data_IF_539983481313
#
_entry.id   IF_539983481313
#
_cell.length_a   1.000
_cell.length_b   1.000
_cell.length_c   1.000
_cell.angle_alpha   90.00
_cell.angle_beta   90.00
_cell.angle_gamma   90.00
#
_symmetry.space_group_name_H-M   'P 1'
#
loop_
_entity.id
_entity.type
_entity.pdbx_description
1 polymer ?
#
# COMPACT_ATOMS: atom_id res chain seq x y z
N UNK A 1 -9.23 -37.36 -30.05
CA UNK A 1 -9.08 -36.22 -31.66
C UNK A 1 -8.48 -36.74 -32.52
N UNK A 2 -8.93 -37.72 -32.62
CA UNK A 2 -8.18 -38.51 -34.70
C UNK A 2 -9.09 -38.43 -35.21
N UNK A 3 -10.86 -38.26 -34.78
CA UNK A 3 -11.61 -38.27 -36.33
C UNK A 3 -12.24 -37.36 -36.53
N UNK A 4 -11.38 -35.67 -36.42
CA UNK A 4 -11.53 -34.70 -37.13
C UNK A 4 -10.60 -34.21 -38.14
N UNK A 5 -9.60 -35.11 -38.45
CA UNK A 5 -8.61 -35.50 -39.53
C UNK A 5 -8.71 -36.19 -41.34
N UNK A 6 -9.89 -36.71 -40.71
CA UNK A 6 -10.40 -37.95 -41.93
C UNK A 6 -11.24 -36.70 -42.66
N UNK A 7 -12.46 -36.12 -42.26
CA UNK A 7 -13.13 -34.81 -42.98
C UNK A 7 -13.15 -34.33 -43.39
N UNK A 8 -11.46 -33.78 -43.36
CA UNK A 8 -11.09 -32.53 -44.37
C UNK A 8 -10.08 -33.24 -45.60
N UNK A 9 -10.23 -34.66 -45.87
CA UNK A 9 -9.56 -35.55 -47.05
C UNK A 9 -10.40 -35.81 -48.46
N UNK A 10 -11.56 -35.97 -48.08
CA UNK A 10 -12.65 -36.50 -48.57
C UNK A 10 -13.53 -35.28 -49.65
N UNK A 11 -13.17 -34.05 -49.11
CA UNK A 11 -13.45 -32.43 -50.06
C UNK A 11 -12.84 -32.20 -50.32
N UNK A 12 -11.19 -32.55 -50.56
CA UNK A 12 -10.67 -32.02 -51.16
C UNK A 12 -10.75 -32.85 -52.89
N UNK A 13 -10.93 -33.90 -52.75
CA UNK A 13 -11.09 -34.76 -53.71
C UNK A 13 -12.33 -34.83 -55.03
N UNK A 14 -13.23 -33.96 -54.46
CA UNK A 14 -14.32 -33.61 -55.41
C UNK A 14 -14.41 -32.72 -56.14
N UNK A 15 -12.86 -31.67 -55.73
CA UNK A 15 -13.31 -30.12 -56.47
C UNK A 15 -12.18 -30.40 -57.71
N UNK A 16 -11.45 -31.23 -57.73
CA UNK A 16 -9.90 -31.42 -58.87
C UNK A 16 -10.19 -31.85 -60.20
N UNK A 17 -12.04 -31.82 -60.55
CA UNK A 17 -11.96 -32.41 -61.84
C UNK A 17 -12.98 -30.90 -62.79
N UNK A 18 -12.33 -29.97 -62.38
CA UNK A 18 -12.76 -28.51 -63.88
C UNK A 18 -11.45 -27.68 -63.53
N UNK A 19 -10.57 -27.85 -64.23
CA UNK A 19 -9.72 -26.81 -65.04
C UNK A 19 -8.30 -26.58 -64.01
N UNK A 20 -7.62 -26.51 -64.69
CA UNK A 20 -5.90 -26.92 -64.23
C UNK A 20 -5.36 -25.30 -63.88
N UNK A 21 -6.12 -24.42 -64.35
CA UNK A 21 -5.83 -23.11 -64.61
C UNK A 21 -6.11 -22.75 -62.53
N UNK A 22 -6.84 -23.13 -61.76
CA UNK A 22 -7.45 -22.86 -60.33
C UNK A 22 -6.48 -23.46 -59.37
N UNK A 23 -5.95 -24.63 -59.58
CA UNK A 23 -4.91 -25.34 -58.18
C UNK A 23 -3.49 -24.65 -58.48
N UNK A 24 -3.11 -24.16 -59.21
CA UNK A 24 -1.70 -22.72 -58.88
C UNK A 24 -2.27 -21.50 -58.47
N UNK A 25 -3.34 -21.46 -58.56
CA UNK A 25 -3.81 -20.25 -57.83
C UNK A 25 -4.42 -19.89 -55.89
N UNK A 26 -4.21 -21.53 -55.53
CA UNK A 26 -4.60 -21.56 -54.93
C UNK A 26 -3.61 -22.58 -53.85
N UNK A 27 -2.59 -23.36 -54.28
CA UNK A 27 -1.50 -23.21 -53.70
C UNK A 27 -0.25 -22.12 -53.40
N UNK A 28 -0.33 -20.94 -54.44
CA UNK A 28 0.34 -20.09 -54.07
C UNK A 28 -0.34 -19.62 -53.16
N UNK A 29 -1.88 -18.98 -52.67
CA UNK A 29 -2.35 -18.49 -51.61
C UNK A 29 -2.12 -19.07 -50.61
N UNK A 30 -2.15 -20.57 -50.40
CA UNK A 30 -2.01 -21.31 -49.28
C UNK A 30 -0.50 -21.06 -48.69
N UNK A 31 0.63 -21.22 -49.66
CA UNK A 31 2.00 -20.54 -49.34
C UNK A 31 2.15 -19.57 -49.40
N UNK A 32 1.00 -18.34 -49.35
CA UNK A 32 1.03 -16.72 -49.11
C UNK A 32 0.70 -16.66 -47.85
N UNK A 33 -0.24 -17.73 -47.16
CA UNK A 33 -0.87 -17.88 -45.66
C UNK A 33 -0.06 -18.58 -44.56
N UNK A 34 0.64 -19.16 -44.89
CA UNK A 34 1.78 -19.57 -44.17
C UNK A 34 2.73 -19.32 -44.40
N UNK A 35 3.17 -18.60 -45.33
CA UNK A 35 4.49 -17.55 -44.86
C UNK A 35 3.99 -16.26 -44.38
N UNK A 36 2.94 -15.77 -43.96
CA UNK A 36 2.53 -14.76 -43.70
C UNK A 36 2.03 -15.16 -42.12
N UNK A 37 1.92 -16.40 -41.87
CA UNK A 37 1.51 -16.46 -40.51
C UNK A 37 3.06 -16.86 -39.73
N UNK A 38 4.26 -17.33 -40.64
CA UNK A 38 5.12 -17.53 -40.16
C UNK A 38 6.56 -16.44 -39.90
N UNK A 39 5.75 -14.59 -40.22
CA UNK A 39 6.07 -13.93 -39.94
C UNK A 39 5.50 -13.00 -38.72
N UNK A 40 4.76 -13.48 -37.70
CA UNK A 40 4.43 -13.41 -36.41
C UNK A 40 5.46 -14.13 -35.46
N UNK A 41 6.66 -14.14 -35.98
CA UNK A 41 8.04 -14.71 -34.78
C UNK A 41 8.06 -13.45 -34.12
N UNK A 42 7.06 -13.68 -33.02
CA UNK A 42 7.13 -13.04 -31.50
C UNK A 42 8.78 -12.57 -31.70
N UNK A 43 9.33 -11.59 -31.77
CA UNK A 43 10.72 -10.87 -31.93
C UNK A 43 11.06 -11.41 -29.95
N UNK A 44 11.90 -12.56 -30.33
CA UNK A 44 12.45 -12.71 -29.01
C UNK A 44 13.24 -11.65 -27.94
N UNK A 45 13.01 -10.74 -27.88
CA UNK A 45 13.90 -9.59 -27.01
C UNK A 45 14.91 -10.03 -26.30
N UNK A 46 16.43 -10.49 -26.28
CA UNK A 46 16.97 -11.38 -25.64
C UNK A 46 16.93 -10.88 -24.36
N UNK A 47 16.83 -11.88 -23.54
CA UNK A 47 16.37 -11.42 -21.55
C UNK A 47 17.68 -11.05 -21.48
N UNK A 48 18.24 -9.78 -21.35
CA UNK A 48 19.37 -9.10 -20.29
C UNK A 48 19.33 -9.86 -18.97
N UNK A 49 19.98 -10.66 -18.63
CA UNK A 49 20.54 -11.52 -17.44
C UNK A 49 21.15 -9.94 -16.45
N UNK A 50 21.58 -9.20 -16.92
CA UNK A 50 22.75 -8.26 -16.32
C UNK A 50 21.91 -7.05 -15.76
N UNK A 51 20.74 -6.85 -16.32
CA UNK A 51 19.64 -5.68 -15.95
C UNK A 51 19.01 -6.11 -14.92
N UNK A 52 19.29 -5.60 -13.16
CA UNK A 52 19.18 -6.25 -12.02
C UNK A 52 17.55 -5.64 -11.69
N UNK A 53 16.74 -6.13 -13.14
CA UNK A 53 15.39 -6.49 -12.94
C UNK A 53 15.00 -7.98 -12.82
N UNK A 54 14.87 -8.64 -11.31
CA UNK A 54 13.99 -9.19 -10.49
C UNK A 54 13.33 -8.25 -9.79
N UNK A 55 13.23 -7.45 -10.42
CA UNK A 55 11.76 -6.45 -9.65
C UNK A 55 10.49 -7.11 -10.14
N UNK A 56 10.28 -8.65 -9.47
CA UNK A 56 8.48 -8.82 -9.23
C UNK A 56 8.38 -8.08 -8.49
N UNK A 57 7.12 -6.67 -8.68
CA UNK A 57 6.87 -5.56 -8.02
C UNK A 57 5.63 -6.55 -7.08
N UNK A 58 5.54 -7.27 -6.03
CA UNK A 58 4.84 -7.72 -4.92
C UNK A 58 3.48 -6.67 -5.42
N UNK A 59 2.36 -6.83 -5.51
CA UNK A 59 0.97 -6.36 -5.37
C UNK A 59 1.11 -4.96 -4.76
N UNK A 60 0.88 -3.78 -4.56
CA UNK A 60 1.19 -3.28 -3.72
C UNK A 60 -0.55 -2.15 -3.57
N UNK A 61 -1.28 -3.33 -2.76
CA UNK A 61 -2.50 -3.15 -2.77
C UNK A 61 -2.89 -1.74 -2.10
N UNK A 62 -2.83 -2.06 -0.89
CA UNK A 62 -2.78 -0.20 -0.24
C UNK A 62 -2.50 0.69 -1.15
N UNK A 63 -1.54 1.00 -2.11
CA UNK A 63 -1.21 1.71 -2.97
C UNK A 63 -2.82 1.62 -3.72
N UNK A 64 -2.58 0.91 -4.52
CA UNK A 64 -4.00 1.13 -5.58
C UNK A 64 -4.89 1.23 -4.65
N UNK A 65 -5.52 1.49 -3.80
CA UNK A 65 -6.88 1.85 -2.67
C UNK A 65 -6.17 3.10 -2.19
N UNK A 66 -5.38 3.52 -2.31
CA UNK A 66 -4.99 5.30 -2.13
C UNK A 66 -5.36 5.99 -3.47
N UNK A 67 -4.94 5.18 -4.58
CA UNK A 67 -4.84 5.84 -5.78
C UNK A 67 -6.66 5.94 -6.30
N UNK A 68 -7.40 5.05 -5.74
CA UNK A 68 -8.77 4.97 -5.95
C UNK A 68 -9.51 5.81 -5.18
N UNK A 69 -9.10 5.87 -4.04
CA UNK A 69 -9.74 7.00 -3.03
C UNK A 69 -9.15 8.73 -3.53
N UNK A 70 -7.96 8.90 -3.45
CA UNK A 70 -7.44 10.33 -4.76
C UNK A 70 -8.25 10.27 -5.81
N UNK A 71 -8.09 9.76 -6.61
CA UNK A 71 -9.25 9.61 -7.86
C UNK A 71 -10.74 10.29 -7.71
N UNK A 72 -11.35 9.47 -6.35
CA UNK A 72 -12.88 10.05 -6.43
C UNK A 72 -12.76 11.29 -5.33
N UNK A 73 -11.75 11.48 -4.81
CA UNK A 73 -11.68 12.99 -4.15
C UNK A 73 -11.41 14.65 -5.15
N UNK A 74 -10.26 13.94 -6.09
CA UNK A 74 -9.94 14.83 -6.65
C UNK A 74 -10.77 15.11 -7.93
N UNK A 75 -11.98 13.99 -8.26
CA UNK A 75 -13.05 14.65 -9.19
C UNK A 75 -14.06 15.19 -8.41
N UNK A 76 -14.25 15.55 -7.07
CA UNK A 76 -14.82 16.24 -6.54
C UNK A 76 -14.13 17.73 -6.61
N UNK A 77 -12.98 17.58 -6.11
CA UNK A 77 -12.22 18.89 -6.25
C UNK A 77 -12.05 19.38 -7.61
N UNK A 78 -11.91 19.01 -8.63
CA UNK A 78 -11.84 19.58 -9.90
C UNK A 78 -13.35 19.76 -10.40
N UNK A 79 -14.51 18.95 -10.18
CA UNK A 79 -15.86 19.39 -9.80
C UNK A 79 -16.30 20.80 -9.71
N UNK A 80 -15.88 21.05 -8.23
CA UNK A 80 -15.85 22.25 -7.35
C UNK A 80 -15.25 23.66 -7.78
N UNK A 81 -14.07 23.42 -8.83
CA UNK A 81 -12.65 24.28 -8.97
C UNK A 81 -13.44 24.64 -10.93
N UNK A 82 -13.69 23.30 -11.52
CA UNK A 82 -14.19 24.10 -13.00
C UNK A 82 -15.43 24.37 -13.32
N UNK A 83 -16.78 23.76 -11.97
CA UNK A 83 -17.82 23.49 -12.25
C UNK A 83 -18.72 22.81 -13.67
N UNK A 84 -17.86 21.94 -14.27
CA UNK A 84 -18.28 21.32 -14.83
C UNK A 84 -17.94 19.71 -14.78
N UNK A 85 -18.45 18.70 -15.61
CA UNK A 85 -19.19 17.55 -15.20
C UNK A 85 -17.60 17.27 -15.29
N UNK A 86 -16.73 16.44 -14.37
CA UNK A 86 -15.36 15.79 -14.40
C UNK A 86 -15.60 14.18 -13.83
N UNK A 87 -14.92 13.51 -14.91
CA UNK A 87 -14.75 12.14 -13.92
C UNK A 87 -13.21 11.92 -13.90
N UNK A 88 -12.74 10.53 -13.51
CA UNK A 88 -11.26 10.56 -13.11
C UNK A 88 -11.22 9.01 -12.47
N UNK A 89 -10.35 8.85 -13.72
CA UNK A 89 -10.34 7.09 -13.74
C UNK A 89 -9.14 6.46 -13.26
N UNK A 90 -8.56 5.64 -12.07
CA UNK A 90 -7.21 5.19 -11.95
C UNK A 90 -7.02 4.21 -13.26
N UNK A 91 -5.32 3.80 -13.25
CA UNK A 91 -4.71 2.76 -13.97
C UNK A 91 -4.37 2.00 -13.02
N UNK A 92 -4.23 0.76 -13.39
CA UNK A 92 -3.19 -0.12 -12.56
C UNK A 92 -2.23 0.57 -12.63
N UNK A 93 -1.04 0.44 -11.03
CA UNK A 93 0.03 1.00 -11.04
C UNK A 93 1.14 0.52 -11.88
N UNK A 94 1.63 0.59 -12.68
CA UNK A 94 3.02 0.76 -14.01
C UNK A 94 4.50 0.35 -13.34
N UNK A 95 5.04 -0.54 -13.07
CA UNK A 95 6.82 -0.45 -12.45
C UNK A 95 7.45 -0.12 -13.49
N UNK A 96 8.05 0.62 -13.90
CA UNK A 96 9.06 1.53 -15.40
C UNK A 96 10.42 1.66 -14.84
N UNK A 97 11.15 1.60 -16.06
CA UNK A 97 12.29 2.91 -15.35
C UNK A 97 12.07 3.92 -15.76
N UNK A 98 13.33 5.13 -14.64
CA UNK A 98 12.90 6.11 -15.00
C UNK A 98 12.83 6.81 -16.19
N UNK A 99 13.57 5.93 -17.00
CA UNK A 99 14.25 6.78 -18.48
C UNK A 99 12.70 6.23 -19.26
N UNK A 100 12.42 5.21 -19.13
CA UNK A 100 11.07 4.68 -19.84
C UNK A 100 9.79 6.05 -19.54
N UNK A 101 9.64 6.20 -18.08
CA UNK A 101 8.75 7.15 -17.85
C UNK A 101 8.90 8.74 -18.33
N UNK A 102 10.56 8.85 -18.53
CA UNK A 102 10.38 10.28 -18.79
C UNK A 102 10.58 10.83 -20.45
N UNK A 103 10.44 9.31 -21.08
CA UNK A 103 10.40 9.63 -22.54
C UNK A 103 8.69 9.39 -23.01
N UNK A 104 7.95 9.47 -21.82
CA UNK A 104 6.39 9.11 -22.43
C UNK A 104 6.29 10.90 -21.67
N UNK A 105 6.90 10.99 -20.65
CA UNK A 105 6.55 12.67 -20.04
C UNK A 105 7.05 13.84 -20.55
N UNK A 106 7.79 13.54 -21.88
CA UNK A 106 8.47 14.26 -22.28
C UNK A 106 8.16 15.65 -22.13
N UNK A 107 6.63 15.62 -22.78
CA UNK A 107 6.20 16.98 -23.22
C UNK A 107 5.08 17.68 -21.73
N UNK A 108 4.87 16.55 -20.98
CA UNK A 108 4.13 17.14 -19.91
C UNK A 108 5.16 17.82 -18.56
N UNK A 109 4.06 19.24 -18.24
CA UNK A 109 4.47 19.93 -17.11
C UNK A 109 4.40 19.17 -15.81
N UNK A 110 5.93 18.65 -15.10
CA UNK A 110 6.84 17.95 -13.98
C UNK A 110 6.66 19.29 -13.03
N UNK A 111 5.71 18.43 -11.76
CA UNK A 111 5.70 19.54 -10.97
C UNK A 111 6.59 18.32 -9.46
N UNK A 112 7.56 18.94 -9.14
CA UNK A 112 8.81 18.33 -8.35
C UNK A 112 7.94 18.26 -6.81
N UNK A 113 8.03 17.11 -5.88
CA UNK A 113 7.05 17.39 -4.42
C UNK A 113 7.90 16.37 -3.70
N UNK A 114 7.88 16.73 -2.54
CA UNK A 114 9.03 16.13 -1.32
C UNK A 114 6.72 15.33 -0.39
N UNK A 115 7.44 14.34 -0.20
CA UNK A 115 6.16 13.45 0.73
C UNK A 115 6.86 13.35 2.03
N UNK A 116 6.76 13.99 3.13
CA UNK A 116 7.71 13.92 4.23
C UNK A 116 6.65 13.02 5.26
N UNK A 117 7.17 11.75 5.60
CA UNK A 117 8.49 11.97 6.00
C UNK A 117 9.37 10.57 4.96
N UNK A 118 9.25 10.48 4.14
CA UNK A 118 9.69 9.77 2.87
C UNK A 118 10.73 10.45 2.40
N UNK A 119 12.08 9.48 2.60
CA UNK A 119 13.43 9.93 1.94
C UNK A 119 12.94 10.10 -0.03
N UNK A 120 13.37 11.17 -0.28
CA UNK A 120 13.52 11.80 -1.56
C UNK A 120 11.82 12.32 -2.09
N UNK A 121 11.95 12.09 -3.55
CA UNK A 121 11.16 13.27 -4.14
C UNK A 121 10.14 12.39 -5.19
N UNK A 122 8.85 12.94 -5.50
CA UNK A 122 7.92 12.45 -6.47
C UNK A 122 7.53 13.27 -7.55
N UNK A 123 6.98 12.90 -8.50
CA UNK A 123 6.68 13.99 -9.85
C UNK A 123 5.20 13.68 -10.05
N UNK A 124 4.78 14.99 -9.71
CA UNK A 124 3.27 15.10 -10.35
C UNK A 124 3.27 15.45 -11.57
N UNK A 125 2.74 14.73 -12.63
CA UNK A 125 2.73 15.42 -14.26
C UNK A 125 1.86 15.45 -14.90
N UNK A 126 1.49 16.98 -15.24
CA UNK A 126 0.28 17.09 -16.13
C UNK A 126 0.80 16.91 -17.76
N UNK A 127 -0.25 16.34 -18.27
CA UNK A 127 -0.36 16.67 -19.55
C UNK A 127 -0.66 17.77 -20.67
N UNK A 128 -0.03 18.31 -21.54
CA UNK A 128 -0.48 19.88 -22.32
C UNK A 128 -1.89 19.49 -21.79
N UNK A 129 -2.71 18.85 -22.86
CA UNK A 129 -4.32 18.72 -23.09
C UNK A 129 -5.05 19.03 -21.40
N UNK A 130 -4.57 18.12 -20.77
CA UNK A 130 -4.86 19.10 -18.90
C UNK A 130 -4.80 20.25 -18.58
N UNK A 131 -3.82 20.85 -19.13
CA UNK A 131 -3.68 22.43 -18.99
C UNK A 131 -4.47 23.14 -19.53
N UNK A 132 -4.42 22.85 -20.91
CA UNK A 132 -5.49 23.63 -21.84
C UNK A 132 -6.82 23.49 -21.35
N UNK A 133 -7.51 22.24 -21.45
CA UNK A 133 -9.05 22.20 -21.02
C UNK A 133 -9.18 23.20 -19.69
N UNK A 134 -8.05 22.79 -18.58
CA UNK A 134 -8.79 23.23 -17.83
C UNK A 134 -8.63 24.87 -17.84
N UNK A 135 -7.56 25.33 -18.33
CA UNK A 135 -7.81 26.62 -18.36
C UNK A 135 -8.83 27.41 -19.36
N UNK A 136 -9.07 26.50 -20.51
CA UNK A 136 -10.33 26.87 -21.29
C UNK A 136 -11.91 27.00 -20.61
N UNK A 137 -11.78 26.00 -19.39
CA UNK A 137 -12.78 25.51 -19.31
C UNK A 137 -13.16 26.96 -17.87
N UNK A 138 -12.03 27.47 -17.31
CA UNK A 138 -11.75 28.65 -16.39
C UNK A 138 -12.23 30.01 -16.73
N UNK A 139 -12.19 29.81 -17.64
CA UNK A 139 -12.22 31.11 -18.56
C UNK A 139 -13.64 30.93 -19.37
N UNK A 140 -14.20 29.66 -19.76
CA UNK A 140 -15.30 29.93 -19.70
C UNK A 140 -16.12 29.26 -21.06
N UNK A 141 -14.93 29.10 -21.68
CA UNK A 141 -14.57 27.81 -22.90
C UNK A 141 -15.48 26.88 -22.80
N UNK A 142 -15.29 26.11 -23.81
CA UNK A 142 -16.25 24.40 -24.18
C UNK A 142 -15.04 23.44 -24.12
N UNK A 143 -14.00 23.66 -23.75
CA UNK A 143 -12.55 22.84 -23.93
C UNK A 143 -12.21 23.02 -25.22
N UNK A 144 -12.83 23.54 -26.03
CA UNK A 144 -12.12 23.25 -27.56
C UNK A 144 -10.48 23.80 -27.85
N UNK A 145 -9.72 22.66 -27.53
CA UNK A 145 -8.13 23.03 -27.61
C UNK A 145 -7.68 22.99 -29.31
N UNK A 146 -8.55 23.36 -30.28
CA UNK A 146 -8.63 22.99 -31.97
C UNK A 146 -7.22 24.08 -32.19
N UNK A 147 -6.53 25.01 -31.55
CA UNK A 147 -5.56 25.94 -31.98
C UNK A 147 -4.70 26.04 -31.16
N UNK A 148 -4.33 24.75 -30.43
CA UNK A 148 -3.20 24.66 -28.98
C UNK A 148 -1.88 23.64 -29.66
N UNK A 149 -2.30 22.99 -30.71
CA UNK A 149 -1.24 21.96 -31.02
C UNK A 149 0.03 22.96 -31.40
N UNK A 150 0.29 23.36 -30.59
CA UNK A 150 2.14 23.81 -30.67
C UNK A 150 2.77 23.17 -29.35
N UNK A 151 3.31 22.25 -30.30
CA UNK A 151 4.04 21.48 -29.58
C UNK A 151 5.41 21.84 -28.77
N UNK A 152 5.88 21.95 -27.76
CA UNK A 152 6.85 22.79 -27.05
C UNK A 152 7.12 24.08 -26.60
N UNK A 153 5.55 25.08 -26.54
CA UNK A 153 5.71 26.49 -26.09
C UNK A 153 5.76 26.62 -24.57
N UNK A 154 6.32 27.36 -23.91
CA UNK A 154 6.16 27.93 -22.64
C UNK A 154 4.91 27.99 -22.08
N UNK A 155 4.72 27.96 -20.94
CA UNK A 155 3.32 28.13 -20.13
C UNK A 155 3.66 29.31 -20.16
N UNK A 156 2.27 30.35 -20.32
CA UNK A 156 2.24 31.97 -19.57
C UNK A 156 2.06 31.64 -18.52
N UNK A 157 2.37 32.59 -17.43
CA UNK A 157 1.95 32.88 -16.09
C UNK A 157 0.81 32.88 -15.61
N UNK A 158 -0.11 33.11 -17.09
CA UNK A 158 -1.83 32.90 -15.96
C UNK A 158 -2.26 31.38 -16.19
N UNK A 159 -1.34 30.70 -17.26
CA UNK A 159 -1.17 29.39 -16.96
C UNK A 159 -0.32 28.28 -16.06
N UNK A 160 0.45 29.28 -15.45
CA UNK A 160 1.01 28.22 -14.43
C UNK A 160 0.51 28.89 -13.33
N UNK A 161 -0.73 29.63 -12.85
CA UNK A 161 -0.79 30.06 -11.75
C UNK A 161 -2.58 29.12 -11.96
N UNK A 162 -3.01 28.68 -12.63
CA UNK A 162 -3.78 27.58 -12.59
C UNK A 162 -3.06 26.28 -12.99
N UNK A 163 -2.03 26.12 -13.02
CA UNK A 163 -1.48 24.95 -13.37
C UNK A 163 -1.20 25.00 -11.66
N UNK A 164 -0.82 25.73 -10.74
CA UNK A 164 -0.31 25.99 -9.34
C UNK A 164 -1.85 25.36 -8.25
N UNK A 165 -3.00 26.27 -8.81
CA UNK A 165 -4.23 25.44 -7.93
C UNK A 165 -4.34 24.56 -8.54
N UNK A 166 -4.59 23.76 -9.34
CA UNK A 166 -4.91 22.42 -9.83
C UNK A 166 -3.68 21.39 -9.05
N UNK A 167 -2.64 21.12 -8.86
CA UNK A 167 -1.33 20.84 -8.29
C UNK A 167 -1.70 21.11 -6.48
N UNK A 168 -1.84 22.24 -6.01
CA UNK A 168 -2.45 22.41 -4.84
C UNK A 168 -3.55 21.73 -4.29
N UNK A 169 -4.64 21.36 -5.28
CA UNK A 169 -5.73 20.61 -4.99
C UNK A 169 -5.19 19.02 -5.15
N UNK A 170 -4.42 18.44 -5.91
CA UNK A 170 -4.11 17.32 -6.16
C UNK A 170 -3.26 17.04 -4.65
N UNK A 171 -2.25 18.05 -4.31
CA UNK A 171 -1.38 17.44 -3.43
C UNK A 171 -2.41 17.29 -1.88
N UNK A 172 -3.02 18.33 -1.53
CA UNK A 172 -3.97 17.91 -0.45
C UNK A 172 -4.81 16.80 -0.62
N UNK A 173 -5.24 16.59 -1.65
CA UNK A 173 -6.29 15.55 -2.33
C UNK A 173 -5.37 14.08 -1.70
N UNK A 174 -4.28 13.90 -2.57
CA UNK A 174 -3.24 12.81 -2.00
C UNK A 174 -2.80 12.94 -0.71
N UNK A 175 -2.41 13.45 -0.18
CA UNK A 175 -2.00 13.80 1.34
C UNK A 175 -3.40 12.81 2.34
N UNK A 176 -4.38 13.34 2.25
CA UNK A 176 -5.45 13.08 2.88
C UNK A 176 -5.83 11.86 2.36
N UNK A 177 -5.58 10.65 0.88
CA UNK A 177 -5.69 9.55 0.48
C UNK A 177 -5.23 8.45 1.59
N UNK A 178 -3.76 9.44 2.15
CA UNK A 178 -2.74 8.40 2.93
C UNK A 178 -3.19 8.10 3.75
N UNK A 179 -3.76 9.20 4.37
CA UNK A 179 -4.05 9.08 5.77
C UNK A 179 -4.32 7.65 6.60
N UNK A 180 -4.91 6.77 6.20
CA UNK A 180 -5.49 5.37 6.84
C UNK A 180 -4.54 4.62 6.44
N UNK A 181 -3.22 4.71 5.96
CA UNK A 181 -2.19 3.70 5.61
C UNK A 181 -0.90 4.47 6.42
N UNK A 182 -0.61 5.37 5.86
CA UNK A 182 1.05 6.13 6.51
C UNK A 182 0.15 7.93 6.05
N UNK A 183 0.77 8.45 7.25
CA UNK A 183 0.60 9.74 7.64
C UNK A 183 1.67 10.43 6.88
N UNK A 184 1.12 11.24 5.36
CA UNK A 184 2.46 11.88 4.51
C UNK A 184 2.01 13.49 4.46
N UNK A 185 2.91 14.59 4.61
CA UNK A 185 2.69 15.63 4.37
C UNK A 185 3.91 16.16 2.75
N UNK A 186 2.55 16.59 2.06
CA UNK A 186 3.00 17.28 0.33
C UNK A 186 3.77 18.66 0.69
N UNK A 187 4.68 18.55 0.39
CA UNK A 187 5.55 19.94 -0.02
C UNK A 187 5.97 19.82 -1.51
N UNK A 188 5.79 21.10 -1.96
CA UNK A 188 5.70 21.32 -3.30
C UNK A 188 7.34 21.91 -3.55
N UNK A 189 8.10 21.71 -4.51
CA UNK A 189 9.51 22.28 -4.51
C UNK A 189 9.47 23.30 -5.88
N UNK A 190 9.71 22.53 -6.89
CA UNK A 190 9.52 23.88 -8.13
C UNK A 190 8.76 22.63 -9.38
N UNK A 191 8.75 23.64 -10.40
CA UNK A 191 7.98 22.93 -11.75
C UNK A 191 9.57 23.01 -12.66
N UNK A 192 9.43 21.96 -13.39
CA UNK A 192 10.19 21.86 -14.58
C UNK A 192 9.39 21.29 -15.99
N UNK A 193 9.77 21.77 -16.89
CA UNK A 193 9.30 21.29 -18.52
C UNK A 193 10.12 20.45 -18.57
N UNK A 194 11.59 20.14 -18.69
CA UNK A 194 12.20 19.00 -19.47
C UNK A 194 12.31 17.96 -18.02
N UNK A 195 11.94 17.11 -18.62
CA UNK A 195 11.83 16.06 -17.82
C UNK A 195 13.86 15.35 -17.53
N UNK A 196 14.45 15.79 -18.13
CA UNK A 196 15.97 15.95 -17.85
C UNK A 196 16.92 17.12 -16.60
N UNK A 197 16.17 17.45 -16.14
CA UNK A 197 16.13 18.64 -15.07
C UNK A 197 15.27 17.50 -13.80
N UNK A 198 14.72 16.68 -13.91
CA UNK A 198 13.90 16.65 -12.60
C UNK A 198 15.06 15.00 -12.46
N UNK A 199 15.90 15.18 -11.35
CA UNK A 199 16.92 14.12 -10.95
C UNK A 199 16.29 13.64 -9.71
N UNK A 200 14.85 12.55 -10.13
CA UNK A 200 14.34 12.29 -8.65
C UNK A 200 15.01 10.68 -8.37
N UNK A 201 15.81 10.14 -9.02
CA UNK A 201 16.46 8.57 -8.83
C UNK A 201 17.74 8.23 -8.97
N UNK A 202 18.43 8.18 -8.77
CA UNK A 202 20.28 8.30 -8.97
C UNK A 202 20.55 7.92 -10.37
N UNK A 203 19.64 7.08 -11.22
CA UNK A 203 20.43 6.39 -12.17
C UNK A 203 19.23 6.30 -13.30
N UNK A 204 19.21 6.70 -14.45
CA UNK A 204 18.27 6.32 -15.44
C UNK A 204 17.19 4.70 -15.27
N UNK A 205 18.11 3.63 -14.75
CA UNK A 205 17.65 2.45 -15.35
C UNK A 205 16.61 2.72 -13.56
N UNK A 206 17.00 3.04 -12.72
CA UNK A 206 16.23 2.65 -11.30
C UNK A 206 14.45 2.69 -11.70
N UNK A 207 13.74 1.84 -10.77
CA UNK A 207 12.22 1.60 -10.69
C UNK A 207 11.44 2.92 -10.08
N UNK A 208 10.66 2.95 -11.24
CA UNK A 208 9.75 3.87 -10.54
C UNK A 208 8.07 3.78 -10.82
N UNK A 209 7.79 3.97 -9.67
CA UNK A 209 6.17 3.20 -9.65
C UNK A 209 5.17 4.32 -10.63
N UNK A 210 4.35 4.07 -11.62
CA UNK A 210 3.59 5.54 -12.16
C UNK A 210 2.34 4.90 -12.28
N UNK A 211 1.32 5.91 -11.66
CA UNK A 211 0.33 5.89 -11.32
C UNK A 211 -0.79 6.51 -12.25
N UNK A 212 -1.45 6.09 -13.53
CA UNK A 212 -1.66 7.03 -14.45
C UNK A 212 -3.18 7.37 -14.41
N UNK A 213 -4.08 8.34 -14.00
CA UNK A 213 -5.19 9.06 -14.07
C UNK A 213 -5.54 9.53 -15.31
N UNK A 214 -6.64 9.22 -15.75
CA UNK A 214 -7.23 9.37 -16.74
C UNK A 214 -8.24 10.77 -16.15
N UNK A 215 -8.29 11.83 -16.78
CA UNK A 215 -9.31 12.34 -16.68
C UNK A 215 -9.93 13.09 -17.94
N UNK A 216 -11.63 12.81 -17.63
CA UNK A 216 -12.76 13.32 -18.35
C UNK A 216 -13.06 14.85 -18.02
N UNK A 217 -13.11 15.87 -18.45
CA UNK A 217 -13.73 16.82 -18.46
C UNK A 217 -14.76 17.20 -19.15
N UNK A 218 -16.13 17.06 -19.40
CA UNK A 218 -17.29 17.07 -20.53
C UNK A 218 -16.62 16.18 -21.39
N UNK A 219 -16.70 16.39 -22.78
CA UNK A 219 -16.58 15.60 -23.54
C UNK A 219 -14.59 15.37 -24.04
N UNK A 220 -13.66 16.32 -23.67
CA UNK A 220 -12.72 15.69 -23.34
C UNK A 220 -11.85 15.51 -22.76
N UNK A 221 -10.53 14.61 -22.92
CA UNK A 221 -9.75 13.37 -21.75
C UNK A 221 -8.44 13.76 -22.12
N UNK A 222 -7.90 13.85 -20.62
CA UNK A 222 -6.38 14.07 -20.76
C UNK A 222 -5.91 13.08 -19.61
N UNK A 223 -4.65 13.40 -19.64
CA UNK A 223 -3.49 12.12 -18.17
C UNK A 223 -3.18 13.34 -17.39
N UNK A 224 -3.33 13.01 -15.96
CA UNK A 224 -2.36 13.19 -15.03
C UNK A 224 -1.89 11.57 -14.77
N UNK A 225 -0.61 11.67 -14.29
CA UNK A 225 0.50 10.87 -13.14
C UNK A 225 1.08 11.20 -12.51
N UNK A 226 1.54 10.22 -11.51
CA UNK A 226 1.78 10.54 -10.30
C UNK A 226 3.28 9.11 -10.65
N UNK A 227 4.64 9.82 -10.76
CA UNK A 227 5.75 8.64 -10.43
C UNK A 227 6.19 8.68 -8.96
N UNK A 228 6.76 7.56 -8.87
CA UNK A 228 7.39 7.80 -7.14
C UNK A 228 7.95 6.68 -7.14
N UNK A 229 9.38 6.98 -7.29
CA UNK A 229 10.88 6.21 -7.31
C UNK A 229 10.64 4.84 -6.16
N UNK A 230 10.77 3.55 -6.71
CA UNK A 230 10.67 2.59 -5.62
C UNK A 230 11.27 2.63 -4.30
N UNK A 231 12.42 2.94 -4.17
CA UNK A 231 13.38 3.24 -3.06
C UNK A 231 12.78 4.42 -2.00
N UNK A 232 12.12 5.02 -2.67
CA UNK A 232 11.24 5.97 -1.87
C UNK A 232 10.13 5.41 -0.84
N UNK A 233 9.67 4.51 -1.49
CA UNK A 233 8.08 3.51 -0.79
C UNK A 233 9.04 2.20 -0.50
N UNK A 234 10.25 1.85 -0.67
CA UNK A 234 10.43 0.83 0.02
C UNK A 234 10.56 0.40 1.33
N UNK A 235 10.98 1.66 2.11
CA UNK A 235 10.86 1.94 3.80
C UNK A 235 9.45 1.30 4.29
N UNK A 236 8.32 1.43 3.37
CA UNK A 236 6.95 0.99 3.75
C UNK A 236 6.20 0.27 3.08
N UNK A 237 7.06 -0.44 2.51
CA UNK A 237 6.79 -1.71 1.07
C UNK A 237 5.90 -2.69 1.91
N UNK A 238 6.20 -2.80 3.36
CA UNK A 238 5.18 -3.72 3.98
C UNK A 238 3.56 -3.47 4.55
N UNK A 239 3.62 -2.13 4.81
CA UNK A 239 2.53 -1.56 4.87
C UNK A 239 1.76 -1.50 3.71
N UNK A 240 2.25 -1.33 2.71
CA UNK A 240 2.10 -1.38 1.21
C UNK A 240 1.32 -2.30 0.77
N UNK A 241 1.93 -3.38 0.59
CA UNK A 241 1.16 -4.68 0.17
C UNK A 241 0.24 -4.98 1.25
N UNK A 242 -0.11 -4.93 2.70
CA UNK A 242 -1.71 -5.00 3.32
C UNK A 242 -2.48 -4.23 2.57
N UNK A 243 -3.67 -4.43 2.11
CA UNK A 243 -4.47 -4.00 2.16
C UNK A 243 -5.11 -2.53 3.73
N UNK A 244 -5.24 -1.83 3.85
CA UNK A 244 -5.73 -0.78 4.61
C UNK A 244 -6.75 -1.95 5.32
N UNK A 245 -6.75 -2.46 6.51
CA UNK A 245 -8.10 -2.54 7.17
C UNK A 245 -8.85 -1.56 7.50
N UNK A 246 -10.06 -1.37 7.07
CA UNK A 246 -11.20 -0.78 6.48
C UNK A 246 -11.50 -0.47 8.04
N UNK A 247 -10.43 0.48 8.78
CA UNK A 247 -10.45 1.30 9.70
C UNK A 247 -12.11 1.89 9.76
N UNK A 248 -13.46 1.13 9.81
CA UNK A 248 -14.66 2.17 10.12
C UNK A 248 -14.31 2.72 11.17
N UNK A 249 -13.63 3.83 11.07
CA UNK A 249 -13.74 5.05 11.55
C UNK A 249 -12.37 5.39 12.90
N UNK A 250 -11.84 6.11 13.03
CA UNK A 250 -11.18 6.03 14.55
C UNK A 250 -11.40 6.49 15.49
N UNK A 251 -12.75 7.02 15.67
CA UNK A 251 -13.74 7.20 16.38
C UNK A 251 -13.99 6.07 17.00
N UNK A 252 -14.52 4.93 16.43
CA UNK A 252 -14.92 3.30 17.11
C UNK A 252 -14.19 2.99 18.10
N UNK A 253 -12.44 3.06 17.29
CA UNK A 253 -10.90 2.48 17.68
C UNK A 253 -10.68 3.14 19.32
N UNK A 254 -10.98 4.07 19.31
CA UNK A 254 -10.79 4.83 20.03
C UNK A 254 -11.42 4.40 21.38
N UNK A 255 -13.24 4.35 21.11
CA UNK A 255 -14.14 3.78 21.85
C UNK A 255 -14.32 2.22 21.88
N UNK A 256 -13.53 1.29 21.19
CA UNK A 256 -13.11 0.25 21.17
C UNK A 256 -12.04 0.01 22.34
N UNK A 257 -10.88 1.06 22.16
CA UNK A 257 -9.89 0.67 23.21
C UNK A 257 -10.12 1.07 24.50
N UNK A 258 -11.05 2.13 24.24
CA UNK A 258 -11.21 2.67 25.84
C UNK A 258 -12.09 1.28 26.88
N UNK A 259 -12.71 0.65 26.47
CA UNK A 259 -14.49 -0.06 26.22
C UNK A 259 -12.92 -1.44 26.48
N UNK A 260 -12.35 -1.56 26.08
CA UNK A 260 -11.36 -2.29 26.01
C UNK A 260 -10.20 -2.34 27.79
N UNK A 261 -9.75 -1.51 27.68
CA UNK A 261 -9.21 -1.15 28.91
C UNK A 261 -10.37 -1.06 29.93
N UNK A 262 -11.52 -0.50 30.13
CA UNK A 262 -12.09 -0.53 31.22
C UNK A 262 -12.61 -2.00 31.14
N UNK A 263 -12.53 -2.73 30.47
CA UNK A 263 -13.37 -4.41 30.93
C UNK A 263 -12.33 -4.76 31.21
N UNK A 264 -10.89 -4.87 30.82
CA UNK A 264 -9.71 -5.10 31.57
C UNK A 264 -9.54 -4.53 32.49
N UNK A 265 -9.84 -3.55 33.24
CA UNK A 265 -9.92 -3.04 34.96
C UNK A 265 -10.64 -3.76 35.84
N UNK A 266 -11.90 -3.75 34.69
CA UNK A 266 -13.31 -4.42 36.22
C UNK A 266 -12.76 -6.13 35.73
N UNK A 267 -12.03 -6.13 35.42
CA UNK A 267 -11.72 -8.16 35.59
C UNK A 267 -11.41 -8.29 36.89
N UNK A 268 -11.75 -9.24 37.51
CA UNK A 268 -11.57 -9.94 38.85
C UNK A 268 -10.39 -11.16 38.35
N UNK A 269 -9.70 -11.59 39.42
CA UNK A 269 -8.90 -12.24 39.08
C UNK A 269 -8.81 -12.76 40.93
N UNK A 270 -7.98 -13.93 40.60
CA UNK A 270 -7.82 -14.89 41.77
C UNK A 270 -6.36 -14.92 42.64
N UNK A 271 -6.56 -14.12 43.56
CA UNK A 271 -5.37 -14.04 44.35
C UNK A 271 -4.49 -15.05 45.16
N UNK A 272 -3.78 -15.61 45.40
CA UNK A 272 -3.49 -17.03 45.60
C UNK A 272 -2.32 -16.29 46.64
N UNK A 273 -2.33 -16.56 48.09
CA UNK A 273 -1.29 -16.35 48.90
C UNK A 273 -0.98 -17.57 50.12
N UNK A 274 0.15 -18.32 49.49
CA UNK A 274 0.82 -19.60 50.17
C UNK A 274 1.05 -18.75 51.40
N UNK A 275 0.99 -19.37 53.01
CA UNK A 275 1.60 -18.77 54.23
C UNK A 275 2.17 -19.60 54.42
N UNK A 276 2.93 -20.82 53.89
CA UNK A 276 3.74 -21.90 54.07
C UNK A 276 4.00 -22.97 53.42
N UNK A 277 4.95 -23.41 53.18
CA UNK A 277 4.90 -24.85 52.66
C UNK A 277 5.95 -25.94 53.69
N UNK A 278 5.49 -26.97 54.15
CA UNK A 278 5.89 -27.82 54.98
C UNK A 278 6.68 -29.43 54.26
N UNK A 279 8.21 -29.37 54.88
CA UNK A 279 8.65 -30.03 53.90
C UNK A 279 8.45 -31.44 54.83
N UNK A 280 8.03 -32.51 54.80
CA UNK A 280 7.83 -33.64 54.80
C UNK A 280 8.30 -34.71 54.17
N UNK A 281 8.61 -35.77 55.04
CA UNK A 281 8.51 -37.38 53.60
C UNK A 281 7.26 -38.32 53.54
N UNK A 282 7.33 -38.78 52.72
CA UNK A 282 6.54 -39.44 52.62
C UNK A 282 6.28 -40.71 53.59
N UNK A 283 6.78 -40.63 54.68
CA UNK A 283 6.92 -42.15 55.70
C UNK A 283 5.55 -41.45 56.85
N UNK A 284 6.29 -40.08 56.82
CA UNK A 284 5.14 -38.80 58.18
C UNK A 284 4.40 -38.76 56.98
N UNK A 285 3.98 -38.86 56.10
CA UNK A 285 2.84 -38.14 55.64
C UNK A 285 1.47 -39.23 55.51
N UNK A 286 2.21 -40.69 55.59
CA UNK A 286 1.37 -41.85 55.37
C UNK A 286 0.81 -42.03 57.05
N UNK A 287 1.79 -41.50 57.75
CA UNK A 287 1.48 -41.78 59.10
C UNK A 287 0.45 -40.63 60.10
N UNK A 288 0.15 -39.91 59.10
CA UNK A 288 -0.98 -38.73 60.01
C UNK A 288 -2.09 -39.27 59.75
N UNK A 289 -2.74 -39.26 60.90
CA UNK A 289 -4.37 -39.64 61.71
C UNK A 289 -5.12 -37.82 61.15
N UNK A 290 -6.34 -38.26 61.49
CA UNK A 290 -7.44 -36.99 61.81
C UNK A 290 -7.15 -36.63 63.42
N UNK A 291 -7.01 -35.48 63.49
CA UNK A 291 -6.62 -34.57 64.74
C UNK A 291 -5.20 -34.71 64.69
N UNK A 292 -4.33 -35.00 64.00
CA UNK A 292 -2.45 -34.85 64.16
C UNK A 292 -2.60 -33.23 64.19
N UNK A 293 -1.79 -32.91 65.11
CA UNK A 293 -1.10 -31.27 64.65
C UNK A 293 0.13 -31.24 64.51
N UNK A 294 -0.14 -30.30 63.13
CA UNK A 294 1.11 -29.71 62.24
C UNK A 294 1.86 -28.58 63.01
N UNK A 295 2.64 -28.78 63.59
CA UNK A 295 3.73 -27.17 63.73
C UNK A 295 4.19 -26.71 62.90
N UNK A 296 3.67 -25.08 62.45
CA UNK A 296 4.13 -24.79 61.37
C UNK A 296 4.71 -23.24 61.85
N UNK A 297 6.02 -23.13 61.25
CA UNK A 297 6.63 -21.93 61.46
C UNK A 297 6.22 -20.79 60.75
N UNK A 298 5.39 -19.36 61.79
CA UNK A 298 5.21 -18.20 61.13
C UNK A 298 5.90 -17.80 60.23
N UNK A 299 5.80 -17.29 58.73
CA UNK A 299 6.54 -17.00 57.81
C UNK A 299 6.45 -15.00 58.52
N UNK A 300 7.47 -14.50 57.92
CA UNK A 300 7.95 -13.01 58.19
C UNK A 300 7.32 -12.53 57.14
N UNK A 301 7.01 -12.92 55.73
CA UNK A 301 6.34 -12.13 54.39
C UNK A 301 6.18 -13.29 53.79
N UNK A 302 5.02 -13.10 53.10
CA UNK A 302 4.21 -13.62 52.43
C UNK A 302 4.23 -13.27 50.25
N UNK A 303 4.24 -14.11 49.38
CA UNK A 303 4.03 -13.77 48.33
C UNK A 303 2.95 -14.10 48.04
N UNK A 304 2.10 -13.19 47.05
CA UNK A 304 0.63 -13.47 46.74
C UNK A 304 1.33 -13.19 45.20
N UNK A 305 0.02 -14.55 44.29
CA UNK A 305 0.12 -15.35 43.25
C UNK A 305 -0.85 -15.00 42.30
N UNK A 306 -0.57 -14.70 41.32
CA UNK A 306 -2.32 -14.36 40.22
C UNK A 306 -1.57 -15.04 39.12
N UNK A 307 -2.72 -16.47 38.86
CA UNK A 307 -1.77 -17.48 38.18
C UNK A 307 -0.62 -17.85 38.23
N UNK A 308 0.33 -18.21 39.25
CA UNK A 308 1.79 -18.84 39.11
C UNK A 308 2.44 -17.20 39.53
N UNK A 309 2.27 -16.38 38.95
CA UNK A 309 3.15 -15.41 39.09
C UNK A 309 2.89 -14.30 40.38
N UNK A 310 4.51 -13.78 40.96
CA UNK A 310 4.16 -13.18 41.98
C UNK A 310 3.89 -11.85 41.36
N UNK A 311 2.45 -11.10 42.34
CA UNK A 311 2.45 -9.88 42.06
C UNK A 311 2.32 -8.77 42.99
N UNK A 312 2.45 -9.67 44.45
CA UNK A 312 2.42 -9.04 45.81
C UNK A 312 3.63 -9.31 46.76
N UNK A 313 3.73 -8.94 47.49
CA UNK A 313 5.02 -8.99 48.73
C UNK A 313 3.97 -8.42 50.01
N UNK A 314 4.29 -9.35 51.28
CA UNK A 314 3.43 -8.38 52.24
C UNK A 314 3.65 -9.61 53.73
N UNK A 315 3.36 -8.47 54.80
CA UNK A 315 2.93 -9.44 56.00
C UNK A 315 1.60 -9.87 56.52
N UNK A 316 1.63 -10.69 56.71
CA UNK A 316 0.35 -11.52 57.67
C UNK A 316 -0.02 -11.08 58.95
N UNK A 317 -1.40 -10.75 58.79
CA UNK A 317 -2.19 -10.13 59.40
C UNK A 317 -3.74 -10.65 59.39
N UNK A 318 -4.23 -10.34 60.67
CA UNK A 318 -5.61 -10.51 60.98
C UNK A 318 -6.41 -8.92 60.80
N UNK A 319 -7.45 -8.66 60.01
CA UNK A 319 -8.46 -7.58 60.58
C UNK A 319 -9.67 -8.36 60.37
N UNK A 320 -10.76 -7.41 61.78
CA UNK A 320 -12.17 -7.98 61.68
C UNK A 320 -12.05 -9.45 61.90
N UNK A 321 -11.49 -10.00 63.00
CA UNK A 321 -11.29 -11.92 62.81
C UNK A 321 -11.28 -12.30 61.18
N UNK A 322 -10.93 -12.12 59.64
CA UNK A 322 -10.58 -12.14 58.73
C UNK A 322 -9.28 -12.32 58.71
N UNK A 323 -8.71 -12.84 57.58
CA UNK A 323 -7.40 -13.26 57.57
C UNK A 323 -6.72 -12.06 56.44
N UNK A 324 -5.97 -11.34 56.12
CA UNK A 324 -5.54 -9.92 55.85
C UNK A 324 -3.95 -10.30 55.51
N UNK A 325 -3.58 -9.48 54.09
CA UNK A 325 -1.93 -9.51 54.05
C UNK A 325 -1.81 -7.56 54.18
N UNK A 326 -0.91 -7.18 54.83
CA UNK A 326 -0.52 -6.06 54.74
C UNK A 326 0.55 -5.65 53.60
N UNK A 327 -0.02 -5.59 52.34
CA UNK A 327 0.97 -5.59 50.89
C UNK A 327 2.25 -4.24 51.30
N UNK A 328 3.56 -4.97 51.54
CA UNK A 328 4.78 -3.95 52.07
C UNK A 328 5.26 -3.86 49.85
N UNK A 329 5.60 -4.63 49.15
CA UNK A 329 5.53 -4.23 47.75
C UNK A 329 4.91 -4.85 47.02
N UNK A 330 4.50 -3.94 45.88
CA UNK A 330 3.84 -4.49 44.59
C UNK A 330 5.34 -5.08 43.57
N UNK A 331 4.79 -6.05 43.47
CA UNK A 331 6.00 -6.76 41.92
C UNK A 331 5.46 -6.89 40.91
N UNK A 332 6.35 -5.74 39.72
CA UNK A 332 5.89 -5.60 38.44
C UNK A 332 6.48 -6.71 37.74
N UNK A 333 6.30 -7.40 37.22
CA UNK A 333 7.48 -8.75 36.31
C UNK A 333 7.81 -8.27 35.29
N UNK A 334 6.61 -7.73 34.42
CA UNK A 334 7.25 -7.29 33.31
C UNK A 334 8.38 -5.85 33.34
N UNK A 335 8.92 -5.28 34.69
CA UNK A 335 9.57 -4.47 34.87
C UNK A 335 10.69 -4.47 35.44
N UNK A 336 10.75 -5.91 36.15
CA UNK A 336 12.10 -7.11 36.30
C UNK A 336 12.82 -7.71 35.43
N UNK A 337 11.91 -8.33 34.39
CA UNK A 337 12.36 -8.38 32.77
C UNK A 337 13.19 -7.85 32.20
N UNK A 338 12.82 -6.52 32.31
CA UNK A 338 13.74 -5.44 31.38
C UNK A 338 14.81 -4.84 32.12
N UNK A 339 14.87 -4.53 33.50
CA UNK A 339 16.09 -4.47 34.06
C UNK A 339 17.07 -5.29 33.82
N UNK A 340 16.62 -7.14 34.19
CA UNK A 340 18.32 -7.70 33.97
C UNK A 340 18.36 -8.11 32.42
N UNK A 341 17.66 -7.78 31.43
CA UNK A 341 18.02 -7.47 30.02
C UNK A 341 19.42 -6.57 30.01
N UNK A 342 19.61 -5.39 30.70
CA UNK A 342 20.62 -4.45 30.59
C UNK A 342 21.63 -4.47 30.91
N UNK A 343 21.99 -5.60 31.44
CA UNK A 343 22.96 -5.87 32.05
C UNK A 343 24.19 -7.11 31.95
N UNK A 344 24.16 -7.33 30.65
CA UNK A 344 24.77 -8.42 29.91
C UNK A 344 25.13 -8.10 28.31
N UNK A 345 25.53 -7.05 28.11
CA UNK A 345 26.21 -6.55 26.89
C UNK A 345 27.71 -6.13 27.36
#
# INVERSE_FOLDING_TARGET
MFDKLQSTSDKSESLAKHSPNNAASIEKNIVQNYQSQQSKRTEVKPYDISVKHSFIPERLTALEIINERFARQFRIGLFNLLRRNTDVITSPIEPKTFKEFSHISATYHLNLVHLNPLRGSCLFSFSPELVFIVVDTLFGGDGHTSNMEKEGREFTHTEQEIIRRVLDLALTTYQNSWIDVYSIETEYIRSEVESKFTNITSSPDDVVLTSTFLIEIGNFKATFCICIPYAMVESIKELLIKPPIESQTHQDDNVWMSSLTSGIKQSTVELVANFTNIQTTVAKLLALKVNDILDIEKPTSLDATVGGVPVLKGQYGSVNKQYAIQVEQISNPVLEQLNEGVFNE
#
